data_IF_180516494288
#
_entry.id   IF_180516494288
#
_cell.length_a   1.000
_cell.length_b   1.000
_cell.length_c   1.000
_cell.angle_alpha   90.00
_cell.angle_beta   90.00
_cell.angle_gamma   90.00
#
_symmetry.space_group_name_H-M   'P 1'
#
loop_
_entity.id
_entity.type
_entity.pdbx_description
1 polymer ?
#
# COMPACT_ATOMS: atom_id res chain seq x y z
N UNK A 1 70.54 -3.55 -16.55
CA UNK A 1 71.14 -1.94 -15.87
C UNK A 1 70.14 -1.37 -16.30
N UNK A 2 69.35 -0.79 -15.06
CA UNK A 2 69.01 0.70 -15.25
C UNK A 2 68.15 1.31 -15.99
N UNK A 3 67.03 2.53 -15.61
CA UNK A 3 66.76 3.15 -14.50
C UNK A 3 65.38 3.61 -14.01
N UNK A 4 65.03 3.51 -12.51
CA UNK A 4 64.14 4.12 -12.48
C UNK A 4 63.69 5.48 -12.20
N UNK A 5 62.65 5.66 -12.60
CA UNK A 5 62.14 7.50 -13.21
C UNK A 5 60.71 7.67 -12.19
N UNK A 6 60.80 8.04 -10.52
CA UNK A 6 59.61 8.55 -10.04
C UNK A 6 58.61 9.87 -10.90
N UNK A 7 57.76 9.59 -11.07
CA UNK A 7 57.06 10.56 -10.73
C UNK A 7 56.11 11.32 -9.84
N UNK A 8 56.17 12.44 -9.71
CA UNK A 8 55.10 12.65 -8.45
C UNK A 8 53.38 12.45 -8.79
N UNK A 9 53.02 12.63 -7.58
CA UNK A 9 51.54 12.41 -7.46
C UNK A 9 51.09 14.33 -6.87
N UNK A 10 50.61 14.84 -7.67
CA UNK A 10 49.76 15.91 -7.57
C UNK A 10 48.03 15.72 -6.74
N UNK A 11 48.20 15.66 -5.73
CA UNK A 11 47.16 16.03 -5.06
C UNK A 11 46.42 17.75 -5.50
N UNK A 12 44.47 16.54 -6.40
CA UNK A 12 43.79 17.53 -6.45
C UNK A 12 43.06 17.86 -4.89
N UNK A 13 42.65 18.91 -4.10
CA UNK A 13 41.61 19.17 -2.98
C UNK A 13 40.49 18.64 -3.90
N UNK A 14 39.15 18.39 -3.47
CA UNK A 14 38.30 18.52 -4.33
C UNK A 14 37.60 19.46 -2.78
N UNK A 15 36.95 20.37 -3.16
CA UNK A 15 35.77 20.80 -2.11
C UNK A 15 34.84 19.93 -1.90
N UNK A 16 34.18 20.16 -0.87
CA UNK A 16 33.45 19.25 -0.63
C UNK A 16 32.02 20.59 -0.71
N UNK A 17 31.11 20.17 -1.32
CA UNK A 17 29.90 20.93 -1.42
C UNK A 17 28.93 20.32 -0.40
N UNK A 18 28.88 20.96 0.67
CA UNK A 18 27.84 21.23 1.34
C UNK A 18 26.56 20.01 1.45
N UNK A 19 26.33 19.58 2.28
CA UNK A 19 24.99 18.65 2.20
C UNK A 19 23.88 18.79 3.35
N UNK A 20 23.02 19.76 3.00
CA UNK A 20 22.05 20.01 3.93
C UNK A 20 21.68 18.83 4.48
N UNK A 21 21.60 18.75 5.88
CA UNK A 21 21.56 17.68 6.53
C UNK A 21 19.96 17.98 6.95
N UNK A 22 18.80 16.88 6.11
CA UNK A 22 17.58 16.99 6.67
C UNK A 22 17.42 15.78 7.79
N UNK A 23 17.27 16.62 9.01
CA UNK A 23 16.95 15.83 10.36
C UNK A 23 15.67 15.36 10.37
N UNK A 24 15.97 13.87 10.20
CA UNK A 24 15.23 12.76 10.14
C UNK A 24 14.83 12.70 11.71
N UNK A 25 13.36 12.78 12.35
CA UNK A 25 12.83 12.39 13.68
C UNK A 25 12.93 11.05 14.10
N UNK A 26 13.82 10.61 14.40
CA UNK A 26 13.93 9.22 14.83
C UNK A 26 12.68 9.36 15.64
N UNK A 27 11.51 7.99 15.37
CA UNK A 27 10.50 8.00 16.60
C UNK A 27 10.61 6.67 17.38
N UNK A 28 11.29 6.67 18.39
CA UNK A 28 10.94 5.78 18.79
C UNK A 28 9.61 5.60 19.85
N UNK A 29 9.52 3.99 19.24
CA UNK A 29 8.00 3.39 19.89
C UNK A 29 8.13 2.96 21.16
N UNK A 30 7.53 4.15 21.89
CA UNK A 30 7.05 3.58 23.46
C UNK A 30 5.90 2.85 23.23
N UNK A 31 5.98 1.96 23.71
CA UNK A 31 4.67 0.80 23.87
C UNK A 31 3.77 1.33 25.45
N UNK A 32 3.43 2.42 24.83
CA UNK A 32 1.88 2.54 25.40
C UNK A 32 0.84 3.00 24.77
N UNK A 33 0.00 2.71 24.35
CA UNK A 33 -1.28 2.68 23.92
C UNK A 33 -2.40 2.98 24.64
N UNK A 34 -2.62 4.87 24.91
CA UNK A 34 -3.05 5.20 25.50
C UNK A 34 -4.44 5.54 24.52
N UNK A 35 -5.73 4.66 24.77
CA UNK A 35 -6.89 5.42 24.01
C UNK A 35 -7.81 6.53 24.12
N UNK A 36 -7.83 7.58 23.47
CA UNK A 36 -8.50 8.65 23.52
C UNK A 36 -9.91 7.94 23.76
N UNK A 37 -10.41 8.59 25.49
CA UNK A 37 -11.92 7.85 25.70
C UNK A 37 -12.87 9.35 24.56
N UNK A 38 -13.91 8.72 23.72
CA UNK A 38 -14.84 9.09 23.13
C UNK A 38 -15.49 10.86 24.46
N UNK A 39 -15.63 12.06 23.50
CA UNK A 39 -16.58 12.56 23.78
C UNK A 39 -17.52 12.79 23.36
N UNK A 40 -18.99 13.29 23.72
CA UNK A 40 -20.18 13.12 23.26
C UNK A 40 -20.04 14.24 22.69
N UNK A 41 -21.21 13.70 21.32
CA UNK A 41 -22.21 15.20 20.90
C UNK A 41 -23.40 14.74 20.59
N UNK A 42 -24.12 14.73 21.39
CA UNK A 42 -25.85 14.43 20.76
C UNK A 42 -26.73 15.33 19.64
N UNK A 43 -26.78 14.84 18.55
CA UNK A 43 -28.03 15.44 17.71
C UNK A 43 -29.38 14.48 17.53
N UNK A 44 -30.18 14.96 17.50
CA UNK A 44 -31.46 14.17 17.39
C UNK A 44 -32.15 13.62 15.87
N UNK A 45 -32.33 12.65 15.45
CA UNK A 45 -32.87 12.01 14.00
C UNK A 45 -33.95 11.48 14.17
N UNK A 46 -34.59 12.20 12.80
CA UNK A 46 -36.27 11.75 12.55
C UNK A 46 -36.98 10.23 12.34
N UNK A 47 -37.92 9.94 12.60
CA UNK A 47 -38.49 8.48 12.61
C UNK A 47 -38.93 7.94 11.50
N UNK A 48 -38.59 9.05 10.55
CA UNK A 48 -39.55 8.54 8.97
C UNK A 48 -39.21 7.74 8.08
N UNK A 49 -37.69 6.95 8.40
CA UNK A 49 -36.91 6.01 7.24
C UNK A 49 -36.68 5.16 7.94
N UNK A 50 -37.55 4.11 8.31
CA UNK A 50 -37.19 2.75 8.44
C UNK A 50 -37.42 1.53 7.28
N UNK A 51 -37.61 1.84 6.26
CA UNK A 51 -37.98 1.09 5.18
C UNK A 51 -36.80 1.07 4.44
N UNK A 52 -36.11 2.01 3.77
CA UNK A 52 -34.91 2.18 3.30
C UNK A 52 -33.55 1.78 4.27
N UNK A 53 -33.52 1.58 5.32
CA UNK A 53 -32.39 0.98 5.94
C UNK A 53 -32.47 -0.07 5.88
N UNK A 54 -33.64 -1.30 6.28
CA UNK A 54 -33.65 -2.40 6.05
C UNK A 54 -32.79 -3.09 4.69
N UNK A 55 -33.41 -2.51 3.54
CA UNK A 55 -32.59 -2.97 2.14
C UNK A 55 -30.93 -2.16 2.11
N UNK A 56 -30.79 -1.34 2.25
CA UNK A 56 -29.20 -1.01 2.24
C UNK A 56 -28.46 -2.39 3.62
N UNK A 57 -29.25 -2.11 4.44
CA UNK A 57 -28.31 -3.14 5.80
C UNK A 57 -28.13 -4.54 5.01
N UNK A 58 -29.00 -4.98 3.79
CA UNK A 58 -29.28 -6.50 3.19
C UNK A 58 -27.84 -6.66 2.25
N UNK A 59 -28.09 -5.22 1.55
CA UNK A 59 -26.78 -5.70 0.29
C UNK A 59 -25.58 -5.29 0.93
N UNK A 60 -25.04 -4.77 1.87
CA UNK A 60 -23.82 -4.15 2.80
C UNK A 60 -23.21 -5.42 3.33
N UNK A 61 -24.72 -5.80 4.19
CA UNK A 61 -24.18 -7.03 4.97
C UNK A 61 -24.58 -8.65 4.76
N UNK A 62 -25.00 -8.78 3.74
CA UNK A 62 -25.78 -10.13 3.73
C UNK A 62 -27.00 -10.51 4.62
N UNK A 63 -27.32 -11.26 4.04
CA UNK A 63 -28.79 -12.14 5.15
C UNK A 63 -28.46 -12.61 6.13
N UNK A 64 -28.65 -12.28 7.34
CA UNK A 64 -28.59 -12.91 8.88
C UNK A 64 -28.37 -14.03 8.77
N UNK A 65 -27.23 -14.86 9.38
CA UNK A 65 -27.68 -16.23 9.31
C UNK A 65 -28.14 -16.24 10.65
N UNK A 66 -29.52 -16.61 11.29
CA UNK A 66 -29.83 -16.65 12.28
C UNK A 66 -28.92 -17.82 13.43
N UNK A 67 -28.36 -17.57 14.57
CA UNK A 67 -27.57 -18.51 15.82
C UNK A 67 -26.79 -17.72 16.38
N UNK A 68 -25.74 -17.02 16.00
CA UNK A 68 -24.55 -16.23 16.62
C UNK A 68 -24.60 -15.24 16.81
N UNK A 69 -24.89 -14.35 18.21
CA UNK A 69 -25.18 -13.03 18.11
C UNK A 69 -23.35 -12.17 17.80
N UNK A 70 -23.62 -11.26 16.79
CA UNK A 70 -23.23 -10.61 15.56
C UNK A 70 -22.42 -9.64 16.26
N UNK A 71 -21.24 -10.28 16.63
CA UNK A 71 -20.28 -8.84 17.76
C UNK A 71 -19.77 -7.73 16.47
N UNK A 72 -20.01 -7.91 15.88
CA UNK A 72 -19.68 -7.30 14.16
C UNK A 72 -20.85 -6.92 13.50
N UNK A 73 -22.32 -6.89 14.39
CA UNK A 73 -23.28 -6.28 13.40
C UNK A 73 -22.89 -4.34 13.79
N UNK A 74 -22.64 -3.90 12.64
CA UNK A 74 -22.51 -2.19 12.78
C UNK A 74 -23.33 -1.33 13.18
N UNK A 75 -22.80 -0.83 14.56
CA UNK A 75 -23.44 0.58 14.72
C UNK A 75 -23.87 1.29 13.00
N UNK A 76 -24.86 1.55 12.45
CA UNK A 76 -24.93 2.73 10.93
C UNK A 76 -24.35 3.40 10.66
N UNK A 77 -23.99 4.07 11.95
CA UNK A 77 -23.60 5.94 11.70
C UNK A 77 -22.43 5.78 11.14
N UNK A 78 -21.60 5.15 11.27
CA UNK A 78 -20.20 5.42 10.14
C UNK A 78 -20.13 4.61 9.15
N UNK A 79 -19.55 4.94 7.87
CA UNK A 79 -19.01 4.26 7.02
C UNK A 79 -18.06 3.44 7.39
N UNK A 80 -17.56 2.24 6.69
CA UNK A 80 -16.05 1.36 7.00
C UNK A 80 -15.08 2.46 6.83
N UNK A 81 -15.11 2.81 5.79
CA UNK A 81 -13.93 3.89 5.16
C UNK A 81 -13.87 4.56 6.04
N UNK A 82 -14.47 5.42 7.06
CA UNK A 82 -14.77 5.99 8.31
C UNK A 82 -13.67 5.27 9.73
N UNK A 83 -14.04 4.07 9.49
CA UNK A 83 -13.70 3.32 10.81
C UNK A 83 -12.28 2.71 10.11
N UNK A 84 -12.42 2.28 9.15
CA UNK A 84 -10.83 1.82 8.95
C UNK A 84 -9.68 2.47 8.39
N UNK A 85 -10.02 3.52 7.41
CA UNK A 85 -9.44 4.44 6.79
C UNK A 85 -8.65 5.60 7.69
N UNK A 86 -7.06 5.75 7.48
CA UNK A 86 -6.82 6.74 7.91
C UNK A 86 -6.94 8.03 7.36
N UNK A 87 -7.83 8.55 6.54
CA UNK A 87 -8.73 9.35 5.83
C UNK A 87 -7.83 10.55 5.62
N UNK A 88 -6.29 10.53 5.43
CA UNK A 88 -5.32 11.53 4.81
C UNK A 88 -4.93 11.32 3.48
N UNK A 89 -5.04 10.14 3.14
CA UNK A 89 -4.33 9.86 1.72
C UNK A 89 -5.30 8.71 1.06
N UNK A 90 -5.29 9.42 -0.24
CA UNK A 90 -6.07 8.16 -1.38
C UNK A 90 -4.38 7.00 -1.86
N UNK A 91 -4.70 5.98 -2.09
CA UNK A 91 -3.52 5.78 -2.91
C UNK A 91 -4.12 4.47 -4.11
N UNK A 92 -3.82 4.56 -5.14
CA UNK A 92 -3.62 4.17 -6.70
C UNK A 92 -2.78 3.20 -6.96
N UNK A 93 -3.55 1.77 -6.59
CA UNK A 93 -2.35 0.71 -6.78
C UNK A 93 -3.15 0.72 -8.72
N UNK A 94 -1.78 0.35 -9.31
CA UNK A 94 -2.02 0.15 -10.53
C UNK A 94 -1.26 -1.23 -11.18
N UNK A 95 -1.68 -2.02 -12.00
CA UNK A 95 -1.11 -3.43 -12.01
C UNK A 95 -1.12 -3.40 -13.74
N UNK A 96 0.20 -3.06 -14.08
CA UNK A 96 0.62 -3.58 -15.45
C UNK A 96 0.94 -4.66 -16.14
N UNK A 97 -0.31 -5.52 -17.06
CA UNK A 97 0.58 -6.40 -17.25
C UNK A 97 1.43 -6.24 -19.38
N UNK A 98 2.35 -6.74 -19.05
CA UNK A 98 3.30 -5.85 -20.05
C UNK A 98 3.18 -7.53 -21.28
N UNK A 99 3.72 -6.44 -22.55
CA UNK A 99 3.97 -7.63 -23.07
C UNK A 99 5.61 -7.90 -23.24
N UNK A 100 5.30 -9.61 -23.54
CA UNK A 100 7.31 -10.11 -22.60
C UNK A 100 8.35 -9.63 -23.38
N UNK A 101 8.02 -9.34 -24.87
CA UNK A 101 8.95 -9.05 -25.34
C UNK A 101 8.92 -7.19 -25.71
N UNK A 102 8.35 -6.64 -24.45
CA UNK A 102 8.16 -5.22 -24.42
C UNK A 102 8.63 -4.84 -23.16
N UNK A 103 9.28 -5.61 -22.52
CA UNK A 103 9.90 -5.48 -20.75
C UNK A 103 10.83 -4.67 -20.42
N UNK A 104 11.61 -4.17 -21.54
CA UNK A 104 13.09 -3.75 -21.43
C UNK A 104 12.12 -1.94 -21.75
N UNK A 105 11.46 -1.90 -23.09
CA UNK A 105 11.45 -0.72 -23.73
C UNK A 105 10.23 -0.12 -22.47
N UNK A 106 9.63 -1.15 -21.51
CA UNK A 106 8.54 -0.89 -20.73
C UNK A 106 9.17 0.05 -19.88
N UNK A 107 10.35 -0.54 -19.14
CA UNK A 107 11.19 -0.34 -18.02
C UNK A 107 11.85 0.97 -18.12
N UNK A 108 12.30 1.14 -19.28
CA UNK A 108 12.75 2.72 -19.51
C UNK A 108 11.53 3.80 -19.67
N UNK A 109 10.70 3.37 -20.37
CA UNK A 109 9.67 4.57 -20.44
C UNK A 109 9.07 4.77 -18.87
N UNK A 110 8.99 3.71 -18.04
CA UNK A 110 8.83 4.13 -16.96
C UNK A 110 9.38 4.54 -16.26
N UNK A 111 11.28 4.67 -16.17
CA UNK A 111 12.08 5.12 -15.14
C UNK A 111 12.38 6.44 -15.73
N UNK A 112 11.69 7.11 -16.85
CA UNK A 112 12.16 8.41 -17.37
C UNK A 112 10.74 9.50 -16.67
N UNK A 113 9.06 8.26 -17.02
CA UNK A 113 8.14 9.11 -16.78
C UNK A 113 7.88 9.84 -15.35
N UNK A 114 7.86 8.65 -14.64
CA UNK A 114 7.69 8.04 -13.22
C UNK A 114 7.84 9.24 -12.60
N UNK A 115 9.23 8.93 -12.32
CA UNK A 115 9.83 9.99 -11.54
C UNK A 115 9.61 11.67 -11.70
N UNK A 116 9.48 11.85 -12.93
CA UNK A 116 9.21 13.52 -13.41
C UNK A 116 7.75 13.29 -13.21
N UNK A 117 6.51 12.58 -13.13
CA UNK A 117 5.74 13.10 -12.23
C UNK A 117 5.49 13.03 -10.89
N UNK A 118 5.99 11.78 -10.35
CA UNK A 118 6.41 12.01 -8.88
C UNK A 118 7.00 13.45 -7.99
N UNK A 119 8.10 14.08 -8.51
CA UNK A 119 8.74 14.94 -8.70
C UNK A 119 8.62 16.36 -8.90
N UNK A 120 7.38 16.24 -9.34
CA UNK A 120 6.63 17.79 -10.24
C UNK A 120 6.14 18.42 -8.90
N UNK A 121 6.73 19.65 -8.01
CA UNK A 121 6.02 19.85 -6.83
C UNK A 121 4.47 20.25 -7.09
N UNK A 122 3.62 20.51 -8.30
CA UNK A 122 2.77 21.25 -8.40
C UNK A 122 1.80 19.43 -8.63
N UNK A 123 1.99 18.46 -8.77
CA UNK A 123 1.70 17.42 -8.81
C UNK A 123 1.31 17.09 -7.07
N UNK A 124 -0.38 16.84 -6.48
CA UNK A 124 -0.63 16.46 -5.36
C UNK A 124 -0.17 14.78 -5.43
N UNK A 125 1.02 14.39 -5.83
CA UNK A 125 1.18 12.72 -5.44
C UNK A 125 2.07 12.56 -5.21
N UNK A 126 2.56 10.90 -4.53
CA UNK A 126 3.98 10.82 -4.42
C UNK A 126 3.54 9.16 -4.91
N UNK A 127 5.20 9.02 -5.54
CA UNK A 127 5.42 7.43 -5.57
C UNK A 127 5.74 6.67 -4.72
N UNK A 128 4.93 5.99 -4.28
CA UNK A 128 5.12 5.08 -2.62
C UNK A 128 6.56 3.51 -3.34
N UNK A 129 6.20 3.41 -4.34
CA UNK A 129 6.91 2.39 -5.17
C UNK A 129 6.46 1.64 -6.08
N UNK A 130 7.45 0.94 -6.99
CA UNK A 130 7.14 0.47 -8.24
C UNK A 130 7.96 -1.03 -8.42
N UNK A 131 8.09 -2.25 -8.52
CA UNK A 131 8.35 -3.44 -8.97
C UNK A 131 7.70 -3.60 -10.17
N UNK A 132 8.69 -4.85 -10.73
CA UNK A 132 8.47 -6.05 -11.99
C UNK A 132 8.60 -7.25 -11.00
N UNK A 133 8.29 -8.21 -11.68
CA UNK A 133 7.51 -9.71 -11.60
C UNK A 133 6.45 -9.92 -12.09
N UNK A 134 5.18 -9.12 -11.32
CA UNK A 134 4.22 -8.39 -11.90
C UNK A 134 4.42 -6.90 -11.70
N UNK A 135 4.00 -6.20 -12.99
CA UNK A 135 4.69 -4.77 -12.84
C UNK A 135 3.63 -4.24 -11.61
N UNK A 136 3.58 -3.45 -10.52
CA UNK A 136 2.83 -2.71 -9.73
C UNK A 136 3.70 -1.38 -9.41
N UNK A 137 2.71 -0.70 -9.67
CA UNK A 137 3.01 0.75 -9.09
C UNK A 137 2.01 1.38 -7.80
N UNK A 138 2.44 1.86 -7.34
CA UNK A 138 1.55 2.36 -5.99
C UNK A 138 1.78 3.73 -5.68
N UNK A 139 0.68 4.49 -5.73
CA UNK A 139 0.72 6.01 -6.14
C UNK A 139 -0.40 6.85 -5.09
N UNK A 140 0.52 7.79 -4.29
CA UNK A 140 0.16 8.34 -2.85
C UNK A 140 -0.38 9.49 -3.40
N UNK A 141 -1.45 10.03 -3.49
CA UNK A 141 -2.40 11.55 -3.49
C UNK A 141 -3.45 12.11 -1.84
N UNK A 142 -2.85 13.69 -2.12
CA UNK A 142 -3.28 14.08 -1.12
C UNK A 142 -4.83 14.29 -1.07
N UNK A 143 -5.22 12.88 -0.55
CA UNK A 143 -6.55 12.48 -1.00
C UNK A 143 -7.53 12.88 -2.40
N UNK A 144 -8.96 12.61 -2.57
CA UNK A 144 -9.52 12.53 -3.93
C UNK A 144 -9.03 13.94 -4.46
N UNK A 145 -9.64 15.28 -3.73
CA UNK A 145 -8.57 16.24 -3.86
C UNK A 145 -7.58 16.66 -4.83
N UNK A 146 -6.65 15.97 -4.09
CA UNK A 146 -5.18 15.68 -4.99
C UNK A 146 -4.68 15.15 -6.01
N UNK A 147 -5.91 13.86 -6.16
CA UNK A 147 -6.00 12.88 -7.37
C UNK A 147 -6.60 13.65 -8.39
N UNK A 148 -7.26 14.23 -8.23
CA UNK A 148 -8.27 15.17 -9.45
C UNK A 148 -7.83 16.18 -10.01
N UNK A 149 -6.51 17.36 -9.22
CA UNK A 149 -5.60 18.23 -9.30
C UNK A 149 -5.07 17.64 -10.58
N UNK A 150 -4.27 16.22 -9.69
CA UNK A 150 -2.70 15.49 -10.18
C UNK A 150 -3.57 15.06 -11.58
N UNK A 151 -4.87 14.64 -12.05
CA UNK A 151 -4.98 14.06 -13.22
C UNK A 151 -5.42 15.03 -14.06
N UNK A 152 -6.27 16.26 -13.64
CA UNK A 152 -6.49 17.50 -14.41
C UNK A 152 -5.05 18.38 -15.22
N UNK A 153 -4.23 18.36 -13.94
CA UNK A 153 -2.70 18.76 -14.56
C UNK A 153 -2.03 17.98 -16.13
N UNK A 154 -2.15 16.61 -15.33
CA UNK A 154 -1.79 15.46 -16.27
C UNK A 154 -1.67 15.33 -17.98
N UNK A 155 -3.09 15.35 -17.55
CA UNK A 155 -4.39 15.52 -18.98
C UNK A 155 -3.91 17.14 -19.73
N UNK A 156 -3.35 17.88 -19.18
CA UNK A 156 -2.72 19.03 -19.95
C UNK A 156 -1.36 19.11 -20.52
N UNK A 157 -0.87 18.50 -20.27
CA UNK A 157 0.61 18.13 -20.26
C UNK A 157 0.52 17.23 -21.27
N UNK A 158 1.51 17.75 -22.80
CA UNK A 158 1.28 17.06 -24.11
C UNK A 158 2.47 16.08 -23.84
N UNK A 159 3.60 16.01 -23.10
CA UNK A 159 4.87 14.68 -22.21
C UNK A 159 4.04 14.05 -21.34
N UNK A 160 2.81 13.99 -20.87
CA UNK A 160 2.42 12.83 -20.71
C UNK A 160 1.62 12.65 -21.52
N UNK A 161 0.89 13.04 -22.12
CA UNK A 161 -0.45 12.54 -23.16
C UNK A 161 0.62 11.43 -23.82
N UNK A 162 1.81 11.75 -24.68
CA UNK A 162 2.93 11.23 -25.41
C UNK A 162 3.01 9.72 -24.92
N UNK A 163 3.63 10.16 -23.61
CA UNK A 163 3.88 8.88 -22.42
C UNK A 163 2.80 8.00 -22.71
N UNK A 164 1.63 8.46 -22.80
CA UNK A 164 0.56 7.65 -22.42
C UNK A 164 0.37 6.74 -23.70
N UNK A 165 0.27 7.99 -24.78
CA UNK A 165 0.16 7.03 -26.23
C UNK A 165 1.32 6.05 -26.52
N UNK A 166 3.33 6.07 -25.84
CA UNK A 166 3.46 5.51 -26.34
C UNK A 166 3.41 4.01 -25.32
N UNK A 167 3.09 3.90 -24.11
CA UNK A 167 3.16 2.77 -23.16
C UNK A 167 2.03 2.08 -23.20
N UNK A 168 0.73 2.78 -23.72
CA UNK A 168 -0.67 1.72 -24.73
C UNK A 168 0.09 0.14 -25.46
N UNK A 169 1.06 0.35 -26.28
CA UNK A 169 1.08 -0.68 -27.04
C UNK A 169 2.17 -1.39 -26.81
N UNK A 170 2.76 -1.12 -25.00
CA UNK A 170 3.55 -2.01 -24.57
C UNK A 170 2.75 -2.99 -23.44
N UNK A 171 1.16 -2.71 -23.43
CA UNK A 171 0.75 -3.54 -22.51
C UNK A 171 -0.03 -4.23 -22.87
N UNK A 172 -0.58 -5.57 -22.52
CA UNK A 172 -2.04 -6.40 -22.70
C UNK A 172 -3.10 -6.08 -22.02
N UNK A 173 -2.95 -5.26 -20.45
CA UNK A 173 -3.41 -5.35 -19.78
C UNK A 173 -3.21 -4.24 -18.61
N UNK A 174 -4.27 -3.13 -18.62
CA UNK A 174 -3.61 -2.44 -16.60
C UNK A 174 -4.85 -2.24 -16.42
N UNK A 175 -4.92 -2.81 -15.19
CA UNK A 175 -6.16 -2.42 -13.48
C UNK A 175 -5.25 -1.20 -13.07
N UNK A 176 -6.43 -0.35 -12.59
CA UNK A 176 -6.24 0.60 -11.61
C UNK A 176 -6.97 0.60 -10.30
N UNK A 177 -6.96 0.47 -9.08
CA UNK A 177 -7.66 0.12 -8.17
C UNK A 177 -7.45 1.30 -7.22
N UNK A 178 -8.38 2.12 -6.96
CA UNK A 178 -8.15 3.18 -5.73
C UNK A 178 -8.68 2.50 -4.27
N UNK A 179 -8.01 2.66 -3.61
CA UNK A 179 -7.33 2.21 -2.26
C UNK A 179 -7.50 3.06 -1.11
N UNK A 180 -8.05 2.78 0.30
CA UNK A 180 -7.27 3.41 1.38
C UNK A 180 -6.23 2.18 2.51
N UNK A 181 -5.77 4.06 2.14
CA UNK A 181 -4.90 2.74 4.19
C UNK A 181 -5.11 2.48 5.25
N UNK A 182 -5.15 1.39 5.40
CA UNK A 182 -5.75 1.08 7.33
C UNK A 182 -5.44 2.22 8.16
N UNK A 183 -5.78 2.44 8.87
CA UNK A 183 -5.43 3.59 10.03
C UNK A 183 -4.23 2.82 10.86
N UNK A 184 -4.17 1.89 10.92
CA UNK A 184 -3.15 1.04 12.10
C UNK A 184 -1.59 0.89 11.30
N UNK A 185 -1.87 1.10 10.27
CA UNK A 185 -0.52 0.30 9.11
C UNK A 185 -0.20 1.15 8.24
N UNK A 186 0.77 2.04 8.33
CA UNK A 186 1.03 3.48 7.36
C UNK A 186 1.98 2.65 6.45
N UNK A 187 1.84 3.22 4.94
CA UNK A 187 2.87 2.94 3.88
C UNK A 187 3.66 3.76 4.38
N UNK A 188 4.97 2.42 4.32
CA UNK A 188 6.08 2.78 4.71
C UNK A 188 6.66 4.05 3.76
N UNK A 189 7.91 4.99 4.70
CA UNK A 189 8.72 6.20 3.57
C UNK A 189 9.66 5.04 2.95
N UNK A 190 10.04 6.05 1.79
CA UNK A 190 11.48 5.87 0.88
C UNK A 190 12.46 4.75 1.59
N UNK A 191 12.85 3.89 1.48
CA UNK A 191 13.70 3.18 1.98
C UNK A 191 14.67 2.28 0.58
N UNK A 192 15.69 2.07 1.09
CA UNK A 192 16.54 0.98 0.53
C UNK A 192 16.74 -0.32 1.42
N UNK A 193 16.05 -1.55 1.31
CA UNK A 193 16.31 -3.01 1.75
C UNK A 193 17.25 -3.66 0.79
N UNK A 194 17.25 -3.61 -0.15
CA UNK A 194 18.07 -4.35 -1.43
C UNK A 194 17.44 -6.06 -1.64
N UNK A 195 16.25 -5.82 -1.01
CA UNK A 195 15.29 -7.48 -0.31
C UNK A 195 14.67 -7.17 -1.47
N UNK A 196 13.62 -8.29 -1.40
CA UNK A 196 12.49 -8.89 -2.12
C UNK A 196 10.94 -7.98 -1.43
N UNK A 197 9.84 -8.17 -2.28
CA UNK A 197 8.54 -7.45 -1.78
C UNK A 197 7.73 -8.96 -1.86
N UNK A 198 7.21 -9.19 -0.92
CA UNK A 198 5.58 -9.38 -0.73
C UNK A 198 4.11 -9.00 -0.79
N UNK A 199 3.80 -9.12 -2.19
CA UNK A 199 2.39 -8.56 -2.27
C UNK A 199 1.42 -9.72 -2.31
N UNK A 200 0.12 -8.94 -1.00
CA UNK A 200 -0.74 -10.41 -0.91
C UNK A 200 -1.93 -9.70 -1.09
N UNK A 201 -3.02 -10.27 -1.72
CA UNK A 201 -4.06 -10.00 -2.53
C UNK A 201 -5.36 -11.00 -1.67
N UNK A 202 -6.31 -10.61 -0.99
CA UNK A 202 -6.92 -10.91 -0.80
C UNK A 202 -8.54 -10.75 -1.62
N UNK A 203 -9.52 -11.51 -1.83
CA UNK A 203 -10.93 -10.94 -2.30
C UNK A 203 -11.35 -11.27 -0.92
N UNK A 204 -12.11 -10.96 0.17
CA UNK A 204 -13.11 -11.26 1.16
C UNK A 204 -14.66 -11.27 0.46
N UNK A 205 -14.95 -12.32 1.06
CA UNK A 205 -16.64 -12.42 1.11
C UNK A 205 -17.16 -11.14 1.18
N UNK A 206 -18.33 -10.72 0.79
CA UNK A 206 -18.97 -9.33 0.61
C UNK A 206 -19.81 -9.33 2.23
N UNK A 207 -19.21 -8.33 3.10
CA UNK A 207 -19.78 -7.51 4.43
C UNK A 207 -18.16 -8.40 5.26
N UNK A 208 -17.70 -8.64 4.95
CA UNK A 208 -16.66 -9.47 6.20
C UNK A 208 -15.09 -8.02 6.42
N UNK A 209 -15.22 -7.06 5.58
CA UNK A 209 -14.29 -6.65 5.80
C UNK A 209 -13.76 -6.17 7.46
N UNK A 210 -14.68 -5.45 7.91
CA UNK A 210 -14.64 -5.19 9.42
C UNK A 210 -14.02 -6.40 10.18
N UNK A 211 -14.98 -7.22 10.06
CA UNK A 211 -14.28 -8.69 10.73
C UNK A 211 -12.72 -9.31 10.39
N UNK A 212 -12.89 -9.25 9.08
CA UNK A 212 -11.31 -9.69 8.76
C UNK A 212 -10.48 -8.63 9.58
N UNK A 213 -10.66 -6.84 9.23
CA UNK A 213 -9.42 -6.27 10.01
C UNK A 213 -9.61 -6.82 11.28
N UNK A 214 -10.27 -6.32 12.42
CA UNK A 214 -10.23 -7.15 13.85
C UNK A 214 -9.62 -7.80 14.15
N UNK A 215 -9.90 -9.21 13.37
CA UNK A 215 -8.96 -10.43 13.40
C UNK A 215 -7.76 -10.33 12.93
N UNK A 216 -7.43 -9.56 12.06
CA UNK A 216 -6.12 -9.55 11.19
C UNK A 216 -5.37 -8.59 11.99
N UNK A 217 -5.71 -7.11 12.46
CA UNK A 217 -4.57 -6.50 13.31
C UNK A 217 -4.38 -6.72 14.60
N UNK A 218 -4.93 -7.92 15.05
CA UNK A 218 -4.80 -8.42 16.36
C UNK A 218 -3.54 -9.36 16.20
N UNK A 219 -3.20 -10.24 15.13
CA UNK A 219 -2.76 -11.22 14.41
C UNK A 219 -0.77 -10.22 14.21
N UNK A 220 -1.57 -8.64 13.63
CA UNK A 220 -0.13 -8.15 13.15
C UNK A 220 1.00 -8.20 14.01
N UNK A 221 0.71 -8.09 15.61
CA UNK A 221 1.40 -8.12 16.82
C UNK A 221 2.30 -9.51 16.39
N UNK A 222 1.88 -10.45 16.39
CA UNK A 222 2.62 -11.71 16.43
C UNK A 222 3.63 -11.94 15.22
N UNK A 223 3.30 -11.00 14.10
CA UNK A 223 4.34 -11.46 13.16
C UNK A 223 5.01 -9.77 12.50
N UNK A 224 4.80 -9.01 13.27
CA UNK A 224 5.40 -7.63 13.21
C UNK A 224 6.75 -7.83 13.46
N UNK A 225 7.17 -8.77 15.04
CA UNK A 225 8.26 -8.99 15.50
C UNK A 225 9.32 -10.02 14.34
N UNK A 226 9.09 -10.44 13.32
CA UNK A 226 9.97 -11.00 12.31
C UNK A 226 9.84 -10.49 10.83
N UNK A 227 9.08 -9.64 10.28
CA UNK A 227 8.85 -9.01 9.18
C UNK A 227 8.98 -7.84 9.32
N UNK A 228 9.11 -6.75 8.20
CA UNK A 228 9.18 -5.36 8.01
C UNK A 228 7.81 -5.06 7.37
N UNK A 229 6.56 -4.26 8.01
CA UNK A 229 5.40 -4.34 6.77
C UNK A 229 5.77 -3.22 6.35
N UNK A 230 5.18 -2.73 4.94
CA UNK A 230 5.33 -1.89 4.04
C UNK A 230 4.52 -1.45 4.02
N UNK A 231 2.77 -1.58 4.02
CA UNK A 231 1.76 -0.98 3.66
C UNK A 231 0.70 -2.30 3.64
N UNK A 232 -0.43 -1.86 4.23
CA UNK A 232 -2.10 -2.53 3.71
C UNK A 232 -3.15 -1.21 3.61
N UNK A 233 -3.74 -1.97 2.35
CA UNK A 233 -4.75 -0.73 1.93
C UNK A 233 -5.85 -1.61 1.50
N UNK A 234 -7.26 -1.02 1.59
CA UNK A 234 -8.63 -1.88 0.96
C UNK A 234 -9.27 -0.96 0.12
N UNK A 235 -9.71 -1.58 -0.75
CA UNK A 235 -10.49 -1.38 -2.21
C UNK A 235 -11.54 -0.28 -1.63
N UNK A 236 -11.62 0.82 -2.37
CA UNK A 236 -12.91 1.88 -2.78
C UNK A 236 -13.11 1.92 -4.30
N UNK A 237 -12.53 1.40 -5.07
CA UNK A 237 -12.74 1.82 -6.56
C UNK A 237 -12.26 0.74 -7.34
N UNK A 238 -12.32 0.15 -7.94
CA UNK A 238 -11.83 -1.71 -8.89
C UNK A 238 -12.82 -2.81 -8.36
N UNK A 239 -12.04 -3.55 -7.92
CA UNK A 239 -12.31 -4.47 -7.18
C UNK A 239 -12.52 -4.54 -5.91
N UNK A 240 -13.86 -4.26 -5.52
CA UNK A 240 -14.64 -4.32 -4.03
C UNK A 240 -13.73 -5.39 -3.21
N UNK A 241 -14.16 -5.07 -2.27
CA UNK A 241 -14.14 -6.37 -1.05
C UNK A 241 -12.47 -7.17 -1.34
N UNK A 242 -11.59 -6.08 -2.08
CA UNK A 242 -10.20 -6.38 -1.62
C UNK A 242 -9.19 -5.76 -0.84
N UNK A 243 -8.46 -6.69 0.30
CA UNK A 243 -7.59 -5.74 0.81
C UNK A 243 -6.26 -6.80 0.36
N UNK A 244 -5.55 -5.04 0.47
CA UNK A 244 -3.88 -5.82 0.00
C UNK A 244 -2.93 -5.29 0.72
N UNK A 245 -1.72 -6.09 1.43
CA UNK A 245 -0.96 -5.64 1.90
C UNK A 245 0.65 -6.32 1.71
N UNK A 246 1.21 -5.55 1.97
CA UNK A 246 3.01 -5.91 1.13
C UNK A 246 3.62 -5.91 2.61
N UNK A 247 4.62 -6.69 2.29
CA UNK A 247 6.04 -7.02 3.31
C UNK A 247 7.21 -7.10 2.35
N UNK A 248 8.35 -6.58 3.44
CA UNK A 248 9.76 -6.39 2.96
C UNK A 248 10.50 -7.89 3.67
N UNK A 249 11.35 -8.53 2.90
CA UNK A 249 12.34 -9.57 3.33
C UNK A 249 13.36 -10.17 2.41
N UNK A 250 14.56 -9.82 2.98
CA UNK A 250 15.91 -10.19 2.56
C UNK A 250 16.11 -10.51 1.37
N UNK A 251 15.25 -12.04 1.32
CA UNK A 251 15.16 -13.21 0.57
C UNK A 251 14.17 -13.91 1.06
N UNK A 252 13.74 -15.17 -0.20
CA UNK A 252 13.13 -16.33 -0.26
C UNK A 252 12.91 -17.06 1.23
N UNK A 253 14.47 -17.73 1.46
CA UNK A 253 14.87 -18.20 2.72
C UNK A 253 14.01 -17.70 3.83
N UNK A 254 15.02 -16.42 4.40
CA UNK A 254 13.97 -15.30 5.49
C UNK A 254 12.64 -15.35 5.33
N UNK A 255 12.18 -15.07 4.17
CA UNK A 255 10.42 -15.08 4.18
C UNK A 255 9.80 -16.49 4.81
N UNK A 256 10.45 -17.74 4.73
CA UNK A 256 9.98 -18.99 4.77
C UNK A 256 10.65 -18.99 6.54
N UNK A 257 11.33 -18.93 6.79
CA UNK A 257 12.02 -18.71 8.86
C UNK A 257 11.00 -17.77 9.22
N UNK A 258 10.97 -16.73 8.68
CA UNK A 258 9.94 -15.43 9.32
C UNK A 258 8.45 -16.55 9.80
N UNK A 259 8.21 -16.91 8.74
CA UNK A 259 6.47 -17.68 8.16
C UNK A 259 6.31 -18.65 9.30
N UNK A 260 7.93 -19.55 9.52
CA UNK A 260 7.63 -20.49 9.94
C UNK A 260 7.81 -20.33 11.84
N UNK A 261 8.43 -18.89 11.69
CA UNK A 261 8.89 -18.72 13.55
C UNK A 261 7.22 -18.01 13.81
N UNK A 262 6.63 -17.75 13.03
CA UNK A 262 5.12 -16.96 13.38
C UNK A 262 4.38 -17.93 13.87
N UNK A 263 4.40 -18.96 13.34
CA UNK A 263 3.59 -20.18 13.74
C UNK A 263 3.54 -20.14 15.28
N UNK A 264 4.93 -20.52 15.76
CA UNK A 264 5.08 -20.51 17.08
C UNK A 264 4.72 -19.44 18.08
N UNK A 265 4.22 -18.93 17.67
CA UNK A 265 3.43 -16.98 18.53
C UNK A 265 2.62 -17.56 18.97
N UNK A 266 1.85 -17.61 20.25
CA UNK A 266 0.93 -17.50 20.48
C UNK A 266 -0.46 -16.60 19.67
N UNK A 267 -1.73 -16.93 19.56
CA UNK A 267 -2.34 -16.21 18.79
C UNK A 267 -2.61 -15.86 17.27
N UNK A 268 -1.72 -16.53 17.09
CA UNK A 268 -1.44 -16.17 15.36
C UNK A 268 -2.44 -17.55 14.73
N UNK A 269 -2.14 -19.04 15.10
CA UNK A 269 -3.20 -20.01 14.64
C UNK A 269 -4.30 -19.71 14.28
N UNK A 270 -5.11 -18.87 15.91
CA UNK A 270 -6.19 -18.12 16.06
C UNK A 270 -6.59 -17.48 14.59
N UNK A 271 -5.89 -16.26 14.77
CA UNK A 271 -5.37 -15.66 13.67
C UNK A 271 -6.26 -15.85 12.54
N UNK A 272 -4.89 -17.15 11.90
CA UNK A 272 -5.71 -17.28 10.66
C UNK A 272 -6.25 -18.03 10.38
N UNK A 273 -7.59 -19.12 11.37
CA UNK A 273 -8.06 -19.49 11.46
C UNK A 273 -9.31 -18.45 11.15
N UNK A 274 -9.62 -17.82 12.19
CA UNK A 274 -10.31 -16.56 11.74
C UNK A 274 -10.14 -15.57 10.97
N UNK A 275 -8.91 -15.20 9.83
CA UNK A 275 -9.07 -14.21 9.13
C UNK A 275 -9.83 -14.87 7.56
N UNK A 276 -8.56 -16.47 7.42
CA UNK A 276 -8.99 -17.15 6.01
C UNK A 276 -10.51 -17.51 5.77
N UNK A 277 -11.20 -18.06 6.82
CA UNK A 277 -12.75 -18.08 6.37
C UNK A 277 -13.57 -17.07 5.98
N UNK A 278 -12.62 -15.80 6.00
CA UNK A 278 -13.70 -14.45 5.41
C UNK A 278 -13.51 -14.28 3.60
N UNK A 279 -12.68 -15.06 3.39
CA UNK A 279 -11.73 -15.14 2.38
C UNK A 279 -12.42 -16.16 1.05
N UNK A 280 -12.67 -15.41 0.13
CA UNK A 280 -12.82 -15.72 -1.19
C UNK A 280 -11.80 -16.33 -1.80
N UNK A 281 -10.89 -15.45 -2.26
CA UNK A 281 -9.97 -15.77 -2.53
C UNK A 281 -8.17 -14.99 -2.45
N UNK A 282 -7.72 -15.70 -2.72
CA UNK A 282 -5.78 -15.35 -1.86
C UNK A 282 -5.32 -15.16 -3.04
N UNK A 283 -4.29 -14.40 -3.23
CA UNK A 283 -3.03 -14.25 -4.05
C UNK A 283 -1.92 -13.92 -3.60
N UNK A 284 -0.70 -14.17 -3.73
CA UNK A 284 0.82 -13.74 -3.21
C UNK A 284 1.82 -13.34 -4.18
N UNK A 285 2.80 -12.48 -4.24
CA UNK A 285 3.57 -12.45 -5.58
C UNK A 285 4.68 -11.99 -4.91
N UNK A 286 6.01 -12.05 -5.52
CA UNK A 286 6.79 -12.07 -4.87
C UNK A 286 7.35 -11.12 -6.04
N UNK A 287 8.19 -9.73 -5.68
CA UNK A 287 8.46 -8.56 -6.72
C UNK A 287 9.66 -8.21 -6.13
N UNK A 288 10.36 -7.79 -7.37
CA UNK A 288 11.52 -7.17 -7.11
C UNK A 288 11.15 -5.28 -7.00
N UNK A 289 12.07 -4.64 -6.70
CA UNK A 289 11.40 -3.24 -6.69
C UNK A 289 12.90 -2.87 -8.20
N UNK A 290 11.93 -1.40 -8.68
CA UNK A 290 12.61 -0.87 -10.18
C UNK A 290 13.49 0.00 -9.50
N UNK A 291 14.73 0.11 -10.26
CA UNK A 291 15.70 1.56 -10.24
C UNK A 291 15.27 2.48 -9.55
N UNK A 292 14.37 2.67 -10.07
CA UNK A 292 13.23 4.23 -9.79
C UNK A 292 12.60 4.52 -8.46
N UNK A 293 12.39 3.19 -8.17
CA UNK A 293 11.08 2.91 -7.25
C UNK A 293 11.86 3.57 -5.56
N UNK A 294 10.80 4.03 -5.09
CA UNK A 294 11.45 4.85 -3.69
C UNK A 294 11.72 3.75 -2.59
N UNK A 295 10.67 2.90 -3.05
CA UNK A 295 10.82 1.64 -1.84
C UNK A 295 11.79 0.50 -2.58
N UNK A 296 12.64 0.32 -2.27
CA UNK A 296 13.90 -0.90 -3.40
C UNK A 296 15.24 -1.05 -2.28
#
# INVERSE_FOLDING_TARGET
MLNIGSKLLRSHTLKAVGAKSVAYRAFSISSTCLFPKNADADEPVDPSNKQSAGFIKSVLYGKELSGAGNVFAPELTTTHSKKLARGKYVHEMQTHRVKPDKVEEYIQLMSTHYPRIANDPQNQVNLCGSWEMIVVHIWEYKGYPGHKQTMERLAKDPVYTQFIKDLRPLLISRENNMMLEFSFWMTSPPQTTNGIYELRKYNLKPGNLLEWEYYWRKGLECRSQFCEPVGAWFSQLGNLHTVQHMWTYPDLQTRKTTREEAWKVEGWSDTVYKTVRLVDSMHSFILKPLAYSPLR
#
